data_IF_814937406871
#
_entry.id   IF_814937406871
#
_cell.length_a   1.000
_cell.length_b   1.000
_cell.length_c   1.000
_cell.angle_alpha   90.00
_cell.angle_beta   90.00
_cell.angle_gamma   90.00
#
_symmetry.space_group_name_H-M   'P 1'
#
loop_
_entity.id
_entity.type
_entity.pdbx_description
1 polymer ?
#
# COMPACT_ATOMS: atom_id res chain seq x y z
N UNK A 1 -24.23 17.84 34.84
CA UNK A 1 -23.00 18.40 34.44
C UNK A 1 -22.35 16.87 34.30
N UNK A 2 -21.83 16.74 33.03
CA UNK A 2 -20.99 15.53 32.52
C UNK A 2 -19.54 15.77 33.30
N UNK A 3 -19.37 14.85 33.48
CA UNK A 3 -17.66 14.76 34.33
C UNK A 3 -16.45 15.35 33.32
N UNK A 4 -15.78 16.33 33.40
CA UNK A 4 -14.36 16.41 32.74
C UNK A 4 -13.69 15.32 31.96
N UNK A 5 -13.81 14.15 32.99
CA UNK A 5 -13.05 12.94 32.87
C UNK A 5 -13.97 11.95 31.53
N UNK A 6 -15.24 11.69 31.53
CA UNK A 6 -15.77 11.11 30.16
C UNK A 6 -15.14 11.96 28.48
N UNK A 7 -15.08 13.24 28.64
CA UNK A 7 -14.71 13.99 27.41
C UNK A 7 -13.35 13.67 26.79
N UNK A 8 -12.27 13.96 28.24
CA UNK A 8 -11.05 13.11 27.92
C UNK A 8 -10.86 11.85 27.62
N UNK A 9 -11.48 10.95 27.89
CA UNK A 9 -11.35 9.44 27.68
C UNK A 9 -12.19 9.77 25.96
N UNK A 10 -12.92 9.88 25.26
CA UNK A 10 -13.69 9.82 24.18
C UNK A 10 -12.47 10.25 23.21
N UNK A 11 -11.97 11.47 23.65
CA UNK A 11 -11.29 12.03 22.32
C UNK A 11 -9.73 11.31 22.51
N UNK A 12 -8.84 11.06 23.83
CA UNK A 12 -7.80 9.60 23.95
C UNK A 12 -8.36 8.46 22.93
N UNK A 13 -9.38 7.69 23.47
CA UNK A 13 -9.76 6.64 22.54
C UNK A 13 -9.62 6.83 20.82
N UNK A 14 -10.74 7.67 20.26
CA UNK A 14 -10.62 8.80 19.00
C UNK A 14 -9.18 8.77 18.33
N UNK A 15 -7.99 9.85 19.09
CA UNK A 15 -7.11 9.67 18.75
C UNK A 15 -6.28 8.38 18.67
N UNK A 16 -6.39 7.45 19.48
CA UNK A 16 -5.61 6.25 19.89
C UNK A 16 -6.01 5.30 18.28
N UNK A 17 -6.94 5.33 18.33
CA UNK A 17 -8.16 4.63 16.51
C UNK A 17 -7.82 5.39 15.69
N UNK A 18 -7.69 6.77 15.41
CA UNK A 18 -7.61 6.75 14.34
C UNK A 18 -5.36 7.04 14.07
N UNK A 19 -4.56 6.76 14.98
CA UNK A 19 -3.58 6.86 14.97
C UNK A 19 -2.80 5.42 14.95
N UNK A 20 -3.73 4.32 14.78
CA UNK A 20 -3.85 3.13 14.43
C UNK A 20 -4.20 2.86 12.99
N UNK A 21 -5.23 3.36 12.58
CA UNK A 21 -5.70 3.33 11.59
C UNK A 21 -4.02 3.82 10.53
N UNK A 22 -3.71 4.91 10.95
CA UNK A 22 -2.11 5.87 10.37
C UNK A 22 -1.14 4.51 10.21
N UNK A 23 -0.65 3.99 11.11
CA UNK A 23 0.35 3.19 11.91
C UNK A 23 -0.16 1.96 10.45
N UNK A 24 -1.19 1.77 10.70
CA UNK A 24 -1.98 0.26 9.46
C UNK A 24 -1.42 0.48 7.90
N UNK A 25 -2.07 2.13 7.92
CA UNK A 25 -1.46 2.48 6.74
C UNK A 25 -0.07 2.54 5.94
N UNK A 26 0.93 2.77 7.08
CA UNK A 26 2.20 3.00 6.53
C UNK A 26 2.70 1.02 6.49
N UNK A 27 2.29 0.28 7.49
CA UNK A 27 2.52 -1.40 7.70
C UNK A 27 2.26 -1.83 6.03
N UNK A 28 0.68 -1.37 5.54
CA UNK A 28 0.24 -1.73 4.35
C UNK A 28 0.86 -1.46 3.35
N UNK A 29 1.25 -0.25 3.14
CA UNK A 29 2.24 0.66 2.15
C UNK A 29 3.48 -0.45 1.96
N UNK A 30 4.51 -0.61 2.96
CA UNK A 30 5.57 -1.00 3.16
C UNK A 30 5.83 -2.89 2.31
N UNK A 31 4.52 -3.39 3.21
CA UNK A 31 3.84 -4.69 2.61
C UNK A 31 3.83 -4.57 1.43
N UNK A 32 2.48 -3.99 0.63
CA UNK A 32 2.64 -3.64 -0.66
C UNK A 32 4.04 -3.57 -1.45
N UNK A 33 4.88 -2.67 -1.24
CA UNK A 33 6.60 -2.36 -1.86
C UNK A 33 7.35 -3.80 -1.39
N UNK A 34 6.86 -4.55 -0.69
CA UNK A 34 7.79 -5.82 -0.49
C UNK A 34 7.46 -6.82 -1.65
N UNK A 35 6.06 -7.00 -1.53
CA UNK A 35 5.40 -7.83 -2.39
C UNK A 35 6.12 -7.29 -4.04
N UNK A 36 5.33 -6.01 -4.46
CA UNK A 36 5.89 -5.37 -5.61
C UNK A 36 7.75 -5.78 -6.01
N UNK A 37 8.92 -5.37 -5.06
CA UNK A 37 10.33 -5.47 -4.82
C UNK A 37 9.86 -6.96 -5.46
N UNK A 38 9.66 -8.31 -4.67
CA UNK A 38 9.71 -9.63 -4.88
C UNK A 38 9.12 -9.96 -5.72
N UNK A 39 7.70 -9.50 -7.03
CA UNK A 39 7.74 -9.82 -7.85
C UNK A 39 8.34 -9.68 -8.82
N UNK A 40 9.00 -8.24 -9.09
CA UNK A 40 10.04 -7.89 -9.87
C UNK A 40 11.46 -8.33 -9.68
N UNK A 41 12.15 -8.90 -8.38
CA UNK A 41 13.11 -9.82 -7.98
C UNK A 41 12.86 -11.42 -9.11
N UNK A 42 11.73 -11.69 -9.30
CA UNK A 42 11.39 -12.87 -10.30
C UNK A 42 12.37 -12.90 -11.61
N UNK A 43 12.19 -10.71 -11.79
CA UNK A 43 12.32 -10.99 -13.42
C UNK A 43 14.17 -10.64 -13.65
N UNK A 44 14.83 -10.26 -12.48
CA UNK A 44 15.90 -9.90 -12.80
C UNK A 44 16.88 -11.00 -12.87
N UNK A 45 17.02 -12.08 -13.31
CA UNK A 45 17.62 -13.12 -13.63
C UNK A 45 17.76 -13.27 -15.16
N UNK A 46 16.59 -12.92 -15.37
CA UNK A 46 16.38 -12.97 -17.34
C UNK A 46 17.15 -11.62 -17.49
N UNK A 47 17.44 -10.30 -16.52
CA UNK A 47 17.85 -9.30 -17.04
C UNK A 47 19.82 -9.72 -16.63
N UNK A 48 19.92 -10.41 -15.44
CA UNK A 48 21.01 -10.80 -15.33
C UNK A 48 21.73 -11.87 -16.84
N UNK A 49 20.80 -12.74 -17.46
CA UNK A 49 21.20 -13.53 -18.85
C UNK A 49 21.43 -12.39 -19.55
N UNK A 50 20.29 -11.27 -19.87
CA UNK A 50 20.82 -11.03 -21.00
C UNK A 50 21.75 -9.67 -20.82
N UNK A 51 22.53 -9.17 -19.46
CA UNK A 51 23.77 -8.91 -19.47
C UNK A 51 25.37 -9.47 -19.68
N UNK A 52 24.94 -10.56 -19.28
CA UNK A 52 26.21 -11.68 -19.68
C UNK A 52 26.28 -12.31 -21.02
N UNK A 53 24.80 -12.17 -21.71
CA UNK A 53 24.46 -12.83 -23.34
C UNK A 53 25.36 -11.54 -24.26
N UNK A 54 24.95 -10.44 -23.87
CA UNK A 54 25.37 -8.80 -24.53
C UNK A 54 26.61 -8.91 -24.69
N UNK A 55 27.61 -9.15 -23.93
CA UNK A 55 28.74 -8.70 -24.62
C UNK A 55 29.87 -10.06 -25.48
N UNK A 56 29.21 -10.93 -25.06
CA UNK A 56 29.92 -12.21 -25.56
C UNK A 56 28.76 -12.53 -27.01
N UNK A 57 28.15 -12.23 -27.22
CA UNK A 57 27.26 -12.42 -28.40
C UNK A 57 27.88 -12.48 -29.81
N UNK A 58 27.59 -13.11 -31.05
CA UNK A 58 28.43 -13.06 -32.46
C UNK A 58 27.73 -11.90 -32.69
N UNK A 59 28.69 -10.76 -33.31
CA UNK A 59 29.05 -9.70 -34.01
C UNK A 59 28.64 -9.46 -35.03
N UNK A 60 28.54 -11.02 -35.91
CA UNK A 60 28.07 -10.93 -37.23
C UNK A 60 26.51 -11.22 -37.08
N UNK A 61 25.67 -11.10 -36.17
CA UNK A 61 24.46 -11.17 -36.34
C UNK A 61 23.68 -10.21 -37.23
N UNK A 62 22.67 -10.62 -37.61
CA UNK A 62 21.77 -9.90 -38.52
C UNK A 62 21.00 -8.66 -37.24
N UNK A 63 20.51 -7.46 -37.49
CA UNK A 63 19.31 -7.02 -36.84
C UNK A 63 18.15 -8.02 -36.22
N UNK A 64 17.65 -8.72 -37.16
CA UNK A 64 16.63 -9.31 -36.50
C UNK A 64 16.96 -10.54 -35.87
N UNK A 65 17.86 -11.16 -36.41
CA UNK A 65 18.21 -12.50 -35.33
C UNK A 65 18.99 -12.26 -34.34
N UNK A 66 19.64 -10.80 -34.11
CA UNK A 66 20.03 -9.88 -32.79
C UNK A 66 18.87 -10.00 -32.29
N UNK A 67 17.60 -9.36 -32.71
CA UNK A 67 16.20 -9.40 -31.69
C UNK A 67 15.57 -10.36 -31.28
N UNK A 68 15.48 -10.61 -32.33
CA UNK A 68 14.41 -12.61 -31.55
C UNK A 68 15.77 -13.05 -30.29
N UNK A 69 16.82 -13.11 -30.42
CA UNK A 69 17.79 -13.74 -29.14
C UNK A 69 17.69 -12.97 -28.04
N UNK A 70 17.43 -11.66 -27.96
CA UNK A 70 17.56 -10.44 -26.96
C UNK A 70 16.52 -11.03 -26.40
N UNK A 71 15.14 -10.24 -27.55
CA UNK A 71 13.74 -10.73 -26.74
C UNK A 71 13.28 -12.12 -25.98
N UNK A 72 13.99 -12.90 -26.81
CA UNK A 72 13.86 -14.30 -26.61
C UNK A 72 13.70 -14.47 -24.80
N UNK A 73 15.18 -14.07 -24.69
CA UNK A 73 15.73 -13.65 -23.09
C UNK A 73 14.94 -12.62 -22.39
N UNK A 74 14.90 -11.27 -22.55
CA UNK A 74 14.28 -10.67 -22.00
C UNK A 74 12.98 -9.46 -23.03
N UNK A 75 11.84 -9.97 -23.25
CA UNK A 75 10.52 -9.42 -23.76
C UNK A 75 10.93 -8.17 -23.87
N UNK A 76 10.21 -7.39 -24.67
CA UNK A 76 10.62 -5.98 -25.24
C UNK A 76 9.71 -5.08 -23.86
N UNK A 77 8.56 -5.38 -23.75
CA UNK A 77 7.80 -4.99 -22.87
C UNK A 77 8.16 -5.36 -21.18
N UNK A 78 9.16 -6.03 -21.16
CA UNK A 78 9.55 -5.78 -19.59
C UNK A 78 10.89 -4.75 -19.43
N UNK A 79 11.85 -4.54 -20.46
CA UNK A 79 12.63 -3.29 -20.47
C UNK A 79 12.34 -1.96 -19.91
N UNK A 80 10.98 -1.35 -20.14
CA UNK A 80 11.17 -0.26 -19.20
C UNK A 80 10.28 -0.28 -18.31
N UNK A 81 9.79 -1.26 -17.94
CA UNK A 81 9.06 -1.95 -16.41
C UNK A 81 10.52 -2.25 -15.20
N UNK A 82 11.47 -2.78 -15.77
CA UNK A 82 12.77 -2.82 -15.40
C UNK A 82 13.42 -1.97 -15.27
N UNK A 83 13.64 -1.10 -15.96
CA UNK A 83 14.23 0.13 -16.11
C UNK A 83 13.72 1.11 -15.03
N UNK A 84 12.49 1.23 -14.77
CA UNK A 84 11.74 2.29 -13.54
C UNK A 84 11.41 1.24 -12.32
N UNK A 85 12.03 -0.04 -12.35
CA UNK A 85 12.15 -0.64 -11.38
C UNK A 85 13.86 -0.43 -10.51
N UNK A 86 14.56 -0.39 -11.70
CA UNK A 86 16.14 -0.45 -10.71
C UNK A 86 16.10 1.59 -10.58
N UNK A 87 15.37 2.49 -11.44
CA UNK A 87 15.68 3.76 -10.58
C UNK A 87 14.74 4.19 -9.63
N UNK A 88 14.12 3.07 -8.94
CA UNK A 88 13.29 3.10 -7.82
C UNK A 88 12.24 4.30 -7.94
N UNK A 89 11.84 4.70 -9.00
CA UNK A 89 10.53 5.34 -9.21
C UNK A 89 9.30 4.74 -9.36
N UNK A 90 9.10 3.19 -9.12
CA UNK A 90 7.92 2.44 -9.82
C UNK A 90 7.05 2.67 -8.59
N UNK A 91 7.17 2.26 -7.75
CA UNK A 91 6.58 2.17 -6.44
C UNK A 91 5.66 3.86 -5.79
N UNK A 92 4.22 3.99 -5.77
CA UNK A 92 4.11 5.38 -5.23
C UNK A 92 3.58 4.57 -3.81
N UNK A 93 4.60 4.49 -3.32
CA UNK A 93 4.17 4.09 -1.43
C UNK A 93 2.71 5.31 -1.12
N UNK A 94 2.78 6.52 -1.39
CA UNK A 94 1.77 7.52 -0.53
C UNK A 94 0.17 6.94 -1.12
N UNK A 95 0.37 6.46 -2.84
CA UNK A 95 -0.72 5.69 -3.27
C UNK A 95 -1.56 5.30 -2.37
N UNK A 96 -0.88 3.61 -2.20
CA UNK A 96 -1.10 2.66 -1.46
C UNK A 96 -1.42 2.91 -0.23
N UNK A 97 -0.66 3.67 0.75
CA UNK A 97 -1.45 4.45 2.29
C UNK A 97 -2.68 4.68 1.71
N UNK A 98 -2.63 5.80 0.66
CA UNK A 98 -4.34 6.35 0.31
C UNK A 98 -5.31 5.13 -0.24
N UNK A 99 -4.54 4.22 -0.34
CA UNK A 99 -5.46 3.01 -0.61
C UNK A 99 -6.38 2.30 0.49
N UNK A 100 -5.14 2.24 1.59
CA UNK A 100 -5.60 1.31 2.86
C UNK A 100 -6.69 2.19 4.22
N UNK A 101 -6.50 3.73 3.15
CA UNK A 101 -7.43 4.84 4.22
C UNK A 101 -8.39 5.00 3.56
N UNK A 102 -8.74 4.15 2.27
CA UNK A 102 -10.22 4.17 1.22
C UNK A 102 -10.83 3.24 1.83
N UNK A 103 -10.11 2.29 1.59
CA UNK A 103 -10.53 0.69 2.89
C UNK A 103 -11.44 1.39 4.33
N UNK A 104 -10.52 1.78 4.86
CA UNK A 104 -10.81 2.44 6.33
C UNK A 104 -11.62 3.45 6.05
N UNK A 105 -11.89 3.81 5.44
CA UNK A 105 -13.02 5.10 5.58
C UNK A 105 -14.44 5.10 5.86
N UNK A 106 -14.98 4.10 6.50
CA UNK A 106 -15.91 3.65 7.23
C UNK A 106 -15.95 3.42 8.41
N UNK A 107 -14.22 2.95 8.99
CA UNK A 107 -14.00 2.82 10.41
C UNK A 107 -13.95 4.36 10.53
N UNK A 108 -13.14 5.50 9.83
CA UNK A 108 -12.89 6.53 9.60
C UNK A 108 -14.43 7.59 10.47
N UNK A 109 -15.22 7.46 9.72
CA UNK A 109 -16.87 7.76 8.91
C UNK A 109 -17.18 7.51 11.15
N UNK A 110 -17.03 6.41 11.35
CA UNK A 110 -17.60 5.87 12.22
C UNK A 110 -17.17 6.33 13.76
N UNK A 111 -15.85 6.25 13.84
CA UNK A 111 -15.34 6.94 14.88
C UNK A 111 -15.68 8.88 15.13
N UNK A 112 -15.88 9.42 13.56
CA UNK A 112 -15.69 10.41 14.02
C UNK A 112 -17.19 10.51 14.49
N UNK A 113 -18.02 10.25 14.12
CA UNK A 113 -19.32 10.34 14.29
C UNK A 113 -19.81 10.23 15.91
N UNK A 114 -19.49 9.23 16.44
CA UNK A 114 -19.26 8.52 17.73
C UNK A 114 -18.80 10.36 18.76
N UNK A 115 -17.01 10.90 18.14
CA UNK A 115 -16.84 11.61 18.96
C UNK A 115 -17.77 13.09 18.73
N UNK A 116 -18.17 13.06 17.91
CA UNK A 116 -19.13 14.26 17.61
C UNK A 116 -20.73 14.22 18.24
N UNK A 117 -21.05 13.08 18.43
CA UNK A 117 -22.26 13.21 18.95
C UNK A 117 -22.14 12.97 21.04
N UNK A 118 -20.58 12.40 21.24
CA UNK A 118 -20.11 12.89 22.72
C UNK A 118 -19.97 14.14 22.55
N UNK A 119 -19.20 15.14 21.58
CA UNK A 119 -19.28 16.56 21.57
C UNK A 119 -20.60 17.37 21.92
N UNK A 120 -21.51 17.02 21.32
CA UNK A 120 -23.17 17.77 21.43
C UNK A 120 -24.21 16.70 22.30
N UNK A 121 -23.52 16.13 23.51
CA UNK A 121 -24.64 15.35 24.39
C UNK A 121 -25.98 16.10 24.54
N UNK A 122 -26.79 15.21 23.87
CA UNK A 122 -28.58 15.20 24.35
C UNK A 122 -29.43 15.95 23.78
N UNK A 123 -30.51 15.18 22.28
CA UNK A 123 -31.50 15.36 22.47
C UNK A 123 -31.44 13.93 21.18
N UNK A 124 -32.32 12.65 21.62
CA UNK A 124 -32.96 12.51 20.73
C UNK A 124 -32.48 10.85 20.64
N UNK A 125 -33.07 9.70 21.49
CA UNK A 125 -33.63 8.81 21.51
C UNK A 125 -32.63 7.34 21.16
N UNK A 126 -32.80 6.43 22.46
CA UNK A 126 -32.06 5.23 22.54
C UNK A 126 -31.93 4.32 20.94
N UNK A 127 -30.90 4.41 20.67
CA UNK A 127 -29.95 2.51 20.07
C UNK A 127 -29.13 2.19 20.61
N UNK A 128 -29.58 1.65 21.70
CA UNK A 128 -28.57 0.77 22.46
C UNK A 128 -27.91 -0.38 21.39
N UNK A 129 -27.10 0.37 20.47
CA UNK A 129 -25.90 -0.38 19.64
C UNK A 129 -24.95 -1.37 20.66
N UNK A 130 -25.28 -2.74 20.81
CA UNK A 130 -24.39 -3.52 21.87
C UNK A 130 -23.13 -3.85 21.10
N UNK A 131 -22.01 -2.86 21.80
CA UNK A 131 -20.96 -3.55 21.90
C UNK A 131 -19.93 -4.60 22.04
N UNK A 132 -20.82 -5.38 21.36
CA UNK A 132 -20.04 -7.04 21.05
C UNK A 132 -19.69 -7.19 20.16
N UNK A 133 -18.88 -7.06 19.84
CA UNK A 133 -18.07 -7.23 18.09
C UNK A 133 -16.74 -6.42 18.15
N UNK A 134 -15.46 -7.59 18.03
CA UNK A 134 -14.73 -7.83 18.47
C UNK A 134 -13.45 -8.15 19.98
N UNK A 135 -14.09 -9.04 20.21
CA UNK A 135 -13.26 -9.94 21.46
C UNK A 135 -13.47 -11.21 20.20
N UNK A 136 -12.40 -11.05 18.87
CA UNK A 136 -11.95 -12.98 18.27
C UNK A 136 -10.74 -12.44 17.39
#
# INVERSE_FOLDING_TARGET
>A
MQPVFARTNTIISFMYHVNNILAEGKIYADEALLKYKSAMAVELPKLVLFLNWFPVRDKTLTYAALNKTAYGMLPEAQFPVLAEFLNGSSFNKKAAEWEHYLKSSRLITLKSRVWENHKHGSVGGAVMVNTNILEE
#
